data_IF_762831489693
#
_entry.id   IF_762831489693
#
_cell.length_a   1.000
_cell.length_b   1.000
_cell.length_c   1.000
_cell.angle_alpha   90.00
_cell.angle_beta   90.00
_cell.angle_gamma   90.00
#
_symmetry.space_group_name_H-M   'P 1'
#
loop_
_entity.id
_entity.type
_entity.pdbx_description
1 polymer ?
#
# COMPACT_ATOMS: atom_id res chain seq x y z
N UNK A 1 -12.13 1.84 -10.39
CA UNK A 1 -10.69 1.03 -10.36
C UNK A 1 -10.87 -0.01 -11.67
N UNK A 2 -11.76 -1.02 -11.54
CA UNK A 2 -11.71 -2.18 -12.48
C UNK A 2 -11.44 -1.65 -13.87
N UNK A 3 -12.18 -0.80 -14.15
CA UNK A 3 -11.97 -0.08 -15.47
C UNK A 3 -11.22 0.57 -15.81
N UNK A 4 -9.73 1.35 -14.89
CA UNK A 4 -8.70 1.48 -15.12
C UNK A 4 -7.61 0.71 -15.56
N UNK A 5 -8.08 -0.04 -14.50
CA UNK A 5 -7.18 -1.87 -14.71
C UNK A 5 -7.07 -2.53 -15.96
N UNK A 6 -8.39 -2.73 -16.73
CA UNK A 6 -8.70 -3.09 -18.07
C UNK A 6 -8.03 -2.21 -18.47
N UNK A 7 -8.10 -1.17 -18.70
CA UNK A 7 -7.35 -0.28 -19.93
C UNK A 7 -6.13 -0.04 -19.96
N UNK A 8 -6.00 -0.22 -18.90
CA UNK A 8 -4.16 -0.30 -18.55
C UNK A 8 -3.66 -1.68 -19.30
N UNK A 9 -4.46 -2.53 -19.22
CA UNK A 9 -4.15 -4.23 -19.51
C UNK A 9 -3.97 -4.32 -20.90
N UNK A 10 -5.09 -3.65 -21.18
CA UNK A 10 -5.26 -3.11 -22.90
C UNK A 10 -3.84 -2.58 -23.60
N UNK A 11 -4.34 -1.31 -22.81
CA UNK A 11 -2.78 -0.47 -23.00
C UNK A 11 -1.73 -1.24 -23.92
N UNK A 12 -1.43 -1.41 -22.22
CA UNK A 12 0.34 -2.12 -22.64
C UNK A 12 0.31 -3.48 -23.41
N UNK A 13 -0.83 -4.12 -23.75
CA UNK A 13 -0.26 -5.47 -24.47
C UNK A 13 -0.77 -4.78 -26.10
N UNK A 14 -1.63 -3.70 -26.28
CA UNK A 14 -1.71 -3.28 -27.70
C UNK A 14 -1.03 -2.51 -28.24
N UNK A 15 -0.23 -1.74 -27.45
CA UNK A 15 -0.04 -0.16 -27.58
C UNK A 15 1.41 -0.07 -27.62
N UNK A 16 2.34 -0.49 -29.00
CA UNK A 16 3.76 -0.27 -29.26
C UNK A 16 4.97 0.52 -28.59
N UNK A 17 3.98 1.91 -28.18
CA UNK A 17 4.48 3.18 -27.36
C UNK A 17 4.00 2.94 -25.50
N UNK A 18 3.60 1.71 -25.45
CA UNK A 18 3.36 1.72 -23.69
C UNK A 18 4.40 2.25 -23.13
N UNK A 19 5.45 1.43 -23.01
CA UNK A 19 6.75 1.74 -22.18
C UNK A 19 6.98 3.74 -22.33
N UNK A 20 7.67 4.00 -23.24
CA UNK A 20 7.47 5.00 -23.53
C UNK A 20 6.45 6.08 -22.59
N UNK A 21 4.52 6.00 -23.21
CA UNK A 21 3.88 6.51 -22.45
C UNK A 21 3.74 6.26 -20.46
N UNK A 22 4.09 4.88 -20.34
CA UNK A 22 4.10 4.41 -18.87
C UNK A 22 5.32 5.57 -18.45
N UNK A 23 6.52 5.48 -18.88
CA UNK A 23 7.39 6.27 -18.45
C UNK A 23 7.17 8.08 -17.80
N UNK A 24 6.40 8.55 -18.86
CA UNK A 24 6.39 9.87 -18.61
C UNK A 24 5.38 9.82 -17.79
N UNK A 25 3.96 9.19 -17.71
CA UNK A 25 3.15 8.75 -16.62
C UNK A 25 3.29 8.96 -15.39
N UNK A 26 4.49 8.20 -15.41
CA UNK A 26 4.69 7.79 -13.73
C UNK A 26 5.98 9.12 -13.12
N UNK A 27 6.03 9.96 -13.99
CA UNK A 27 6.73 11.99 -13.79
C UNK A 27 5.46 12.23 -13.10
N UNK A 28 4.06 12.34 -13.92
CA UNK A 28 2.94 12.91 -13.21
C UNK A 28 2.96 12.05 -11.89
N UNK A 29 2.70 10.95 -11.99
CA UNK A 29 1.83 10.12 -10.98
C UNK A 29 2.34 10.56 -10.04
N UNK A 30 3.85 10.40 -9.62
CA UNK A 30 4.23 10.97 -8.63
C UNK A 30 4.19 12.35 -7.48
N UNK A 31 3.83 13.34 -8.01
CA UNK A 31 2.74 14.57 -7.36
C UNK A 31 2.07 13.97 -7.13
N UNK A 32 1.12 13.68 -8.09
CA UNK A 32 -0.56 13.06 -7.39
C UNK A 32 -0.34 12.36 -6.55
N UNK A 33 0.36 11.52 -6.24
CA UNK A 33 0.55 10.74 -5.01
C UNK A 33 0.65 11.27 -3.52
N UNK A 34 1.46 12.38 -4.14
CA UNK A 34 1.93 13.33 -2.54
C UNK A 34 0.57 14.30 -1.98
N UNK A 35 -0.13 14.99 -3.46
CA UNK A 35 -1.30 15.34 -3.35
C UNK A 35 -2.11 14.49 -2.64
N UNK A 36 -2.59 13.83 -2.97
CA UNK A 36 -3.76 12.41 -2.22
C UNK A 36 -3.13 12.21 -0.86
N UNK A 37 -2.03 12.07 -0.45
CA UNK A 37 -1.97 11.76 0.84
C UNK A 37 -2.05 13.09 1.25
N UNK A 38 -1.77 13.86 1.22
CA UNK A 38 -1.74 14.61 2.22
C UNK A 38 -3.25 15.32 2.13
N UNK A 39 -3.99 15.40 1.13
CA UNK A 39 -5.24 15.78 1.00
C UNK A 39 -5.93 14.46 2.48
N UNK A 40 -5.90 13.42 2.12
CA UNK A 40 -6.22 12.68 2.74
C UNK A 40 -5.80 12.17 4.73
N UNK A 41 -4.76 13.13 4.58
CA UNK A 41 -4.00 13.01 5.59
C UNK A 41 -4.68 14.29 6.64
N UNK A 42 -5.24 15.51 5.78
CA UNK A 42 -5.95 16.61 6.28
C UNK A 42 -7.27 16.22 6.39
N UNK A 43 -7.99 15.57 6.16
CA UNK A 43 -9.08 14.74 6.23
C UNK A 43 -9.61 14.22 7.55
N UNK A 44 -8.66 13.65 8.11
CA UNK A 44 -8.37 12.95 9.12
C UNK A 44 -8.97 13.94 10.65
N UNK A 45 -10.06 13.74 11.16
CA UNK A 45 -10.53 13.97 12.38
C UNK A 45 -9.99 13.46 13.50
N UNK A 46 -8.17 13.96 14.52
CA UNK A 46 -7.46 13.35 14.81
C UNK A 46 -8.69 13.22 16.58
N UNK A 47 -10.00 13.94 16.74
CA UNK A 47 -10.85 13.78 17.48
C UNK A 47 -11.25 12.21 17.48
N UNK A 48 -11.44 12.07 16.79
CA UNK A 48 -11.39 10.47 16.89
C UNK A 48 -10.45 9.44 17.02
N UNK A 49 -9.58 10.12 17.66
CA UNK A 49 -8.35 9.62 18.77
C UNK A 49 -8.74 9.92 20.33
N UNK A 50 -9.71 10.72 20.32
CA UNK A 50 -10.57 10.69 21.62
C UNK A 50 -11.60 9.94 21.96
N UNK A 51 -11.96 8.65 21.67
CA UNK A 51 -13.41 8.50 21.59
C UNK A 51 -12.61 6.92 21.83
N UNK A 52 -12.60 6.38 23.43
CA UNK A 52 -12.38 4.98 23.23
C UNK A 52 -12.53 4.02 22.80
N UNK A 53 -14.28 4.08 22.12
CA UNK A 53 -14.89 3.17 21.07
C UNK A 53 -14.78 3.15 20.31
N UNK A 54 -14.40 4.06 19.33
CA UNK A 54 -13.49 3.52 17.57
C UNK A 54 -12.32 3.31 17.95
N UNK A 55 -11.41 3.63 18.82
CA UNK A 55 -10.09 3.16 19.02
C UNK A 55 -10.12 1.75 19.22
N UNK A 56 -10.71 1.16 20.29
CA UNK A 56 -11.21 0.08 20.54
C UNK A 56 -11.53 -1.06 19.53
N UNK A 57 -12.58 -0.45 18.52
CA UNK A 57 -12.79 -1.23 17.70
C UNK A 57 -12.13 -0.91 16.19
N UNK A 58 -11.35 0.08 15.83
CA UNK A 58 -10.36 0.26 14.95
C UNK A 58 -8.82 -0.98 15.29
N UNK A 59 -8.46 -0.98 16.74
CA UNK A 59 -7.41 -1.97 17.47
C UNK A 59 -7.51 -3.21 16.53
N UNK A 60 -9.05 -3.74 17.03
CA UNK A 60 -9.94 -4.73 17.14
C UNK A 60 -10.12 -5.12 15.36
N UNK A 61 -9.92 -4.41 14.41
CA UNK A 61 -9.90 -4.36 12.85
C UNK A 61 -8.19 -4.86 12.02
N UNK A 62 -8.08 -3.99 12.74
CA UNK A 62 -6.59 -3.64 12.45
C UNK A 62 -5.49 -5.08 12.86
N UNK A 63 -5.99 -5.63 13.99
CA UNK A 63 -5.26 -6.88 14.94
C UNK A 63 -5.90 -8.20 13.34
N UNK A 64 -7.30 -8.05 13.84
CA UNK A 64 -8.21 -9.44 12.85
C UNK A 64 -7.44 -9.06 11.60
N UNK A 65 -7.50 -8.23 10.42
CA UNK A 65 -7.14 -7.94 9.60
C UNK A 65 -5.59 -8.48 9.39
N UNK A 66 -4.87 -7.96 10.02
CA UNK A 66 -3.25 -8.28 9.97
C UNK A 66 -3.53 -10.03 10.04
N UNK A 67 -4.33 -10.62 10.86
CA UNK A 67 -3.87 -11.95 11.36
C UNK A 67 -4.20 -12.43 10.18
N UNK A 68 -5.66 -11.95 9.44
CA UNK A 68 -5.98 -12.51 8.27
C UNK A 68 -5.14 -12.71 6.82
N UNK A 69 -4.51 -11.59 6.96
CA UNK A 69 -3.57 -11.34 5.98
C UNK A 69 -2.63 -12.18 5.77
N UNK A 70 -1.73 -12.24 7.26
CA UNK A 70 -0.44 -13.08 7.28
C UNK A 70 -0.75 -14.50 6.85
N UNK A 71 -2.13 -14.78 7.80
CA UNK A 71 -2.68 -15.82 7.60
C UNK A 71 -2.98 -17.01 6.32
N UNK A 72 -3.44 -15.76 5.66
CA UNK A 72 -4.21 -16.06 4.09
C UNK A 72 -2.68 -16.49 3.36
N UNK A 73 -1.85 -15.32 3.69
CA UNK A 73 -1.06 -15.59 2.48
C UNK A 73 0.50 -16.54 2.71
N UNK A 74 0.28 -16.89 3.86
CA UNK A 74 1.18 -18.25 4.42
C UNK A 74 0.27 -18.69 4.08
N UNK A 75 -0.91 -19.84 4.16
CA UNK A 75 -1.43 -20.66 3.73
C UNK A 75 -1.55 -21.00 2.12
N UNK A 76 -1.85 -19.82 1.19
CA UNK A 76 -1.51 -19.92 0.09
C UNK A 76 -0.90 -20.17 -0.33
N UNK A 77 0.43 -19.59 0.25
CA UNK A 77 2.15 -19.85 -0.19
C UNK A 77 2.73 -21.11 -0.04
N UNK A 78 1.79 -22.34 1.11
CA UNK A 78 2.17 -23.03 1.14
C UNK A 78 1.30 -23.94 0.36
N UNK A 79 0.13 -24.02 0.13
CA UNK A 79 -0.73 -24.84 -0.99
C UNK A 79 -0.39 -24.59 -2.14
N UNK A 80 0.49 -23.78 -2.85
CA UNK A 80 1.16 -23.23 -3.81
C UNK A 80 2.83 -23.86 -4.25
N UNK A 81 3.22 -24.51 -3.11
CA UNK A 81 4.58 -25.07 -2.95
C UNK A 81 5.52 -23.86 -2.81
N UNK A 82 5.59 -22.89 -2.76
CA UNK A 82 6.68 -21.78 -3.08
C UNK A 82 7.84 -21.63 -1.99
N UNK A 83 8.71 -21.49 -1.77
CA UNK A 83 10.04 -21.10 -0.85
C UNK A 83 9.30 -20.72 0.45
N UNK A 84 9.83 -21.97 1.42
CA UNK A 84 10.07 -21.24 2.96
C UNK A 84 9.86 -19.82 2.99
N UNK A 85 10.78 -18.68 2.83
CA UNK A 85 10.76 -17.70 2.84
C UNK A 85 9.49 -16.81 2.97
N UNK A 86 8.97 -17.27 1.02
CA UNK A 86 7.42 -16.66 1.01
C UNK A 86 6.56 -17.15 1.36
N UNK A 87 6.69 -18.58 1.99
CA UNK A 87 5.59 -18.50 2.88
C UNK A 87 5.49 -18.15 4.12
N UNK A 88 7.01 -17.47 4.98
CA UNK A 88 6.78 -16.84 6.11
C UNK A 88 7.03 -15.37 6.47
N UNK A 89 7.05 -14.54 5.07
CA UNK A 89 7.59 -13.22 4.81
C UNK A 89 6.17 -12.61 3.65
N UNK A 90 6.02 -13.05 2.91
CA UNK A 90 4.96 -12.63 1.67
C UNK A 90 3.59 -12.02 2.78
N UNK A 91 3.30 -12.12 3.88
CA UNK A 91 2.03 -11.62 5.03
C UNK A 91 2.36 -10.43 5.16
N UNK A 92 3.46 -10.55 5.93
CA UNK A 92 4.31 -9.21 6.43
C UNK A 92 4.61 -7.77 5.17
N UNK A 93 4.84 -8.22 4.02
CA UNK A 93 4.55 -7.17 2.65
C UNK A 93 3.16 -7.16 2.71
N UNK A 94 2.03 -7.48 2.46
CA UNK A 94 0.76 -7.33 2.08
C UNK A 94 0.53 -6.23 3.76
N UNK A 95 0.71 -6.03 4.53
CA UNK A 95 0.42 -5.24 5.49
C UNK A 95 -0.26 -3.87 4.73
N UNK A 96 0.40 -3.00 4.43
CA UNK A 96 0.22 -1.71 3.94
C UNK A 96 -0.81 -1.53 2.97
N UNK A 97 -1.57 -0.55 3.35
CA UNK A 97 -2.92 -0.36 2.79
C UNK A 97 -3.08 1.24 2.84
N UNK A 98 -3.27 1.85 1.82
CA UNK A 98 -3.85 2.75 1.59
C UNK A 98 -4.82 3.62 1.02
N UNK A 99 -4.26 3.64 -0.73
CA UNK A 99 -5.13 4.29 -1.76
C UNK A 99 -6.41 3.48 -1.73
N UNK A 100 -6.86 2.43 -1.97
CA UNK A 100 -7.69 1.78 -2.40
C UNK A 100 -8.78 1.87 -1.03
N UNK A 101 -8.28 1.63 0.26
CA UNK A 101 -9.17 1.55 1.18
C UNK A 101 -9.57 3.16 1.56
N UNK A 102 -8.91 4.31 1.45
CA UNK A 102 -8.94 5.47 1.23
C UNK A 102 -10.12 6.09 0.22
N UNK A 103 -10.18 5.70 -0.83
CA UNK A 103 -10.77 6.02 -2.02
C UNK A 103 -12.36 5.39 -1.73
N UNK A 104 -12.56 4.15 -1.24
CA UNK A 104 -13.60 3.24 -0.52
C UNK A 104 -14.35 4.30 0.30
N UNK A 105 -13.28 4.34 1.64
CA UNK A 105 -13.85 4.93 2.96
C UNK A 105 -14.83 6.34 2.10
N UNK A 106 -14.08 7.10 1.57
CA UNK A 106 -15.02 8.25 0.97
C UNK A 106 -16.35 8.04 -0.17
N UNK A 107 -16.22 6.80 -0.60
CA UNK A 107 -17.56 6.49 -1.12
C UNK A 107 -18.80 6.29 0.03
N UNK A 108 -18.30 5.26 0.36
CA UNK A 108 -19.00 5.10 1.80
C UNK A 108 -20.05 6.09 2.76
N UNK A 109 -18.88 6.91 2.93
CA UNK A 109 -19.34 8.12 3.93
C UNK A 109 -19.95 8.66 2.96
N UNK A 110 -20.19 9.03 1.62
CA UNK A 110 -21.39 9.97 0.74
C UNK A 110 -22.60 9.18 0.96
N UNK A 111 -22.37 7.88 0.75
CA UNK A 111 -23.90 6.98 0.72
C UNK A 111 -24.56 6.77 1.89
N UNK A 112 -23.76 6.45 3.13
CA UNK A 112 -23.90 5.90 4.11
C UNK A 112 -24.89 6.80 5.54
N UNK A 113 -24.37 8.51 4.99
CA UNK A 113 -24.33 9.61 6.03
C UNK A 113 -23.74 9.43 7.17
N UNK A 114 -23.85 9.19 8.56
CA UNK A 114 -23.67 9.46 9.73
C UNK A 114 -22.54 8.25 10.17
N UNK A 115 -23.48 7.27 9.75
CA UNK A 115 -22.91 5.81 9.67
C UNK A 115 -21.78 5.44 8.89
N UNK A 116 -21.35 5.94 7.65
CA UNK A 116 -20.46 5.80 6.80
C UNK A 116 -19.44 6.86 7.28
N UNK A 117 -19.83 7.90 7.99
CA UNK A 117 -18.73 8.63 8.47
C UNK A 117 -17.76 8.11 9.41
N UNK A 118 -18.70 7.21 10.60
CA UNK A 118 -17.66 6.14 11.71
C UNK A 118 -16.59 5.24 10.80
N UNK A 119 -17.97 4.62 9.81
CA UNK A 119 -16.81 3.54 9.19
C UNK A 119 -15.40 4.17 8.72
N UNK A 120 -15.42 5.05 7.81
CA UNK A 120 -14.68 6.02 7.53
C UNK A 120 -13.21 6.28 7.65
N UNK A 121 -13.70 7.19 9.60
CA UNK A 121 -12.63 7.20 10.59
C UNK A 121 -12.06 6.01 11.11
N UNK A 122 -12.88 5.00 11.03
CA UNK A 122 -11.89 3.45 11.60
C UNK A 122 -11.38 3.24 10.41
N UNK A 123 -11.65 3.33 9.09
CA UNK A 123 -10.51 3.13 8.34
C UNK A 123 -9.32 4.27 8.04
N UNK A 124 -9.55 5.26 8.24
CA UNK A 124 -8.76 6.55 8.19
C UNK A 124 -7.27 5.95 9.59
N UNK A 125 -8.27 5.70 10.75
CA UNK A 125 -7.47 5.51 11.86
C UNK A 125 -6.55 3.99 11.94
N UNK A 126 -6.96 3.45 11.02
CA UNK A 126 -6.20 1.88 10.24
C UNK A 126 -5.26 2.09 9.39
N UNK A 127 -5.75 2.84 8.51
CA UNK A 127 -4.72 3.42 7.45
C UNK A 127 -3.14 4.21 7.74
N UNK A 128 -3.93 4.86 8.88
CA UNK A 128 -2.32 5.95 9.19
C UNK A 128 -1.16 4.86 9.95
N UNK A 129 -2.29 3.77 11.00
CA UNK A 129 -1.21 2.84 11.68
C UNK A 129 -0.12 2.26 10.59
N UNK A 130 -1.07 1.52 9.40
CA UNK A 130 -0.39 0.37 8.29
C UNK A 130 0.79 1.09 7.54
N UNK A 131 0.26 2.60 7.44
CA UNK A 131 1.09 3.38 6.50
C UNK A 131 2.63 3.62 7.13
N UNK A 132 2.37 4.13 8.97
CA UNK A 132 3.69 4.31 10.21
C UNK A 132 3.97 2.96 9.84
N UNK A 133 3.49 1.76 10.14
CA UNK A 133 4.69 0.71 10.50
C UNK A 133 4.78 -0.16 9.51
N UNK A 134 3.76 -0.12 8.40
CA UNK A 134 3.93 -0.77 7.30
C UNK A 134 5.31 -1.18 6.38
N UNK A 135 5.52 0.12 5.75
CA UNK A 135 7.12 0.19 5.32
C UNK A 135 8.00 -0.81 5.86
N UNK A 136 8.02 -0.42 7.58
CA UNK A 136 9.30 -0.48 8.40
C UNK A 136 9.13 -2.22 8.42
N UNK A 137 7.63 -2.69 8.28
CA UNK A 137 7.62 -4.35 8.69
C UNK A 137 7.85 -4.62 7.21
N UNK A 138 7.67 -4.53 5.72
CA UNK A 138 8.05 -4.83 4.84
C UNK A 138 9.50 -4.66 4.36
N UNK A 139 10.24 -3.35 5.25
CA UNK A 139 11.48 -3.39 4.34
C UNK A 139 12.45 -5.12 5.66
N UNK A 140 11.72 -4.81 6.81
CA UNK A 140 12.08 -5.92 7.87
C UNK A 140 12.05 -7.63 6.89
N UNK A 141 10.37 -7.45 6.44
CA UNK A 141 10.78 -8.52 5.62
C UNK A 141 11.38 -9.47 4.60
N UNK A 142 11.66 -7.97 3.82
CA UNK A 142 12.37 -8.37 2.31
C UNK A 142 13.99 -8.46 2.90
N UNK A 143 14.38 -7.75 4.30
CA UNK A 143 15.87 -7.95 4.43
C UNK A 143 16.17 -8.90 5.06
N UNK A 144 14.93 -9.89 5.82
CA UNK A 144 15.06 -11.33 5.77
C UNK A 144 14.73 -12.33 4.97
N UNK A 145 14.18 -11.95 4.59
CA UNK A 145 14.03 -13.23 2.84
C UNK A 145 15.48 -12.74 2.36
N UNK A 146 16.04 -11.89 2.46
CA UNK A 146 17.62 -11.70 1.69
C UNK A 146 17.32 -11.27 -0.04
N UNK A 147 16.39 -10.58 0.07
CA UNK A 147 15.73 -10.21 -1.32
C UNK A 147 16.30 -8.43 -1.81
N UNK A 148 16.69 -7.84 -0.51
CA UNK A 148 17.11 -6.71 -0.05
C UNK A 148 18.88 -6.90 -0.71
N UNK A 149 19.20 -6.37 -2.28
CA UNK A 149 20.76 -6.93 -2.22
C UNK A 149 21.32 -5.00 -1.62
N UNK A 150 22.20 -5.00 -1.11
CA UNK A 150 22.52 -3.89 -0.74
C UNK A 150 23.06 -2.99 -2.42
N UNK A 151 22.64 -1.72 -2.77
CA UNK A 151 22.76 -0.89 -3.99
C UNK A 151 24.65 -0.98 -4.05
N UNK A 152 25.16 -1.83 -5.12
CA UNK A 152 25.95 -1.88 -5.21
C UNK A 152 26.47 0.08 -5.21
N UNK A 153 27.81 0.12 -4.64
CA UNK A 153 28.39 1.92 -4.60
C UNK A 153 28.59 2.21 -6.09
N UNK A 154 27.40 3.32 -6.01
CA UNK A 154 27.24 3.96 -7.58
C UNK A 154 28.99 4.17 -8.04
N UNK A 155 29.13 3.50 -9.53
CA UNK A 155 30.44 3.21 -9.91
C UNK A 155 30.59 4.84 -9.77
N UNK A 156 31.69 5.76 -9.80
CA UNK A 156 31.90 7.08 -10.27
C UNK A 156 31.66 7.07 -11.79
N UNK A 157 30.92 7.71 -12.61
CA UNK A 157 30.44 7.58 -13.52
C UNK A 157 31.30 9.28 -14.65
N UNK A 158 32.27 9.71 -13.38
CA UNK A 158 32.96 10.60 -13.73
C UNK A 158 34.73 10.59 -14.53
N UNK A 159 34.62 8.93 -14.07
CA UNK A 159 36.07 8.37 -15.36
C UNK A 159 35.84 7.92 -16.45
N UNK A 160 34.37 7.85 -17.26
CA UNK A 160 34.47 8.00 -18.16
C UNK A 160 34.52 9.08 -19.21
N UNK A 161 34.60 10.05 -19.20
CA UNK A 161 34.84 11.24 -20.03
C UNK A 161 36.23 11.64 -20.15
N UNK A 162 37.66 11.74 -19.33
CA UNK A 162 38.58 11.69 -19.17
C UNK A 162 39.53 10.44 -19.91
N UNK A 163 39.19 10.36 -21.22
CA UNK A 163 39.97 9.83 -22.30
C UNK A 163 39.80 9.87 -23.60
#
# INVERSE_FOLDING_TARGET
>A
LLVCMMVGTVFCNVCDFSEEIMFKTDRWTAPLYVLFFVLSGAELDLRVFAELAVVGIGAAYIISRSAGKIAGASVSSKLMKCDQKVCQYLGLTLLPQAGVALGMSVTVAAQMGAEGAIIRDIILFSVLIYELIGPILTKYALSKAGEIQPKPAQRDMTRVHAR
#
